data_IF_369520371456
#
_entry.id   IF_369520371456
#
_cell.length_a   1.000
_cell.length_b   1.000
_cell.length_c   1.000
_cell.angle_alpha   90.00
_cell.angle_beta   90.00
_cell.angle_gamma   90.00
#
_symmetry.space_group_name_H-M   'P 1'
#
loop_
_entity.id
_entity.type
_entity.pdbx_description
1 polymer ?
#
# COMPACT_ATOMS: atom_id res chain seq x y z
N UNK A 1 10.26 7.27 -18.60
CA UNK A 1 9.37 6.40 -17.51
C UNK A 1 8.43 4.91 -18.29
N UNK A 2 7.84 5.52 -19.06
CA UNK A 2 6.85 4.98 -19.77
C UNK A 2 7.82 3.54 -20.73
N UNK A 3 8.92 4.11 -21.15
CA UNK A 3 9.80 2.98 -21.73
C UNK A 3 10.34 1.67 -21.47
N UNK A 4 10.77 2.18 -19.73
CA UNK A 4 11.35 1.59 -18.81
C UNK A 4 9.64 0.42 -18.43
N UNK A 5 9.29 1.11 -17.72
CA UNK A 5 8.06 0.61 -16.58
C UNK A 5 6.87 0.12 -17.35
N UNK A 6 6.76 0.29 -19.09
CA UNK A 6 5.80 -0.45 -19.59
C UNK A 6 4.19 -0.20 -19.25
N UNK A 7 4.11 0.37 -18.25
CA UNK A 7 2.63 0.90 -16.90
C UNK A 7 2.89 2.14 -16.32
N UNK A 8 1.42 2.32 -16.26
CA UNK A 8 1.44 4.07 -15.52
C UNK A 8 1.71 3.42 -14.05
N UNK A 9 2.37 4.08 -13.34
CA UNK A 9 3.06 4.25 -11.91
C UNK A 9 1.50 4.43 -11.08
N UNK A 10 1.12 5.53 -11.28
CA UNK A 10 0.10 6.17 -10.46
C UNK A 10 -1.41 5.24 -11.13
N UNK A 11 -1.94 4.79 -10.50
CA UNK A 11 -3.66 4.27 -11.29
C UNK A 11 -5.01 4.79 -10.24
N UNK A 12 -5.68 5.77 -10.75
CA UNK A 12 -6.69 6.53 -9.87
C UNK A 12 -7.30 5.09 -9.61
N UNK A 13 -8.30 5.11 -8.56
CA UNK A 13 -9.58 4.24 -8.23
C UNK A 13 -10.16 4.96 -7.32
N UNK A 14 -11.35 4.74 -6.66
CA UNK A 14 -12.81 5.33 -6.51
C UNK A 14 -12.44 5.77 -5.08
N UNK A 15 -11.72 5.47 -4.45
CA UNK A 15 -11.20 5.82 -3.26
C UNK A 15 -9.58 6.48 -3.28
N UNK A 16 -9.18 7.56 -2.36
CA UNK A 16 -7.98 7.95 -1.94
C UNK A 16 -7.06 6.79 -1.38
N UNK A 17 -7.50 6.03 -0.87
CA UNK A 17 -6.97 5.14 0.13
C UNK A 17 -6.52 3.80 -1.01
N UNK A 18 -7.59 3.44 -1.87
CA UNK A 18 -7.37 2.35 -2.92
C UNK A 18 -6.35 3.06 -3.93
N UNK A 19 -6.20 3.98 -4.37
CA UNK A 19 -5.11 4.98 -5.39
C UNK A 19 -3.69 4.83 -4.71
N UNK A 20 -3.76 5.28 -3.30
CA UNK A 20 -2.48 5.02 -2.84
C UNK A 20 -1.93 3.87 -2.66
N UNK A 21 -2.38 3.05 -2.68
CA UNK A 21 -2.29 1.29 -2.10
C UNK A 21 -2.12 0.62 -3.90
N UNK A 22 -2.53 1.34 -4.41
CA UNK A 22 -2.03 0.31 -5.97
C UNK A 22 -0.92 1.21 -6.81
N UNK A 23 -0.42 2.85 -6.17
CA UNK A 23 0.43 3.00 -6.48
C UNK A 23 1.57 2.68 -6.07
N UNK A 24 1.69 2.53 -4.76
CA UNK A 24 2.78 1.97 -3.89
C UNK A 24 3.18 0.70 -4.43
N UNK A 25 2.01 -0.14 -4.41
CA UNK A 25 2.20 -1.11 -4.72
C UNK A 25 2.78 -1.72 -6.61
N UNK A 26 2.16 -0.51 -7.41
CA UNK A 26 3.17 -0.06 -8.85
C UNK A 26 4.50 -0.02 -9.00
N UNK A 27 4.65 1.03 -7.87
CA UNK A 27 6.12 1.09 -7.88
C UNK A 27 7.39 0.30 -7.59
N UNK A 28 6.65 -0.48 -6.24
CA UNK A 28 7.01 -1.73 -5.78
C UNK A 28 7.57 -2.44 -6.48
N UNK A 29 6.55 -3.00 -7.59
CA UNK A 29 7.00 -4.32 -8.75
C UNK A 29 7.71 -3.41 -9.56
N UNK A 30 7.57 -2.05 -10.10
CA UNK A 30 8.51 -1.33 -10.91
C UNK A 30 10.19 -0.94 -10.82
N UNK A 31 10.92 -1.78 -9.39
CA UNK A 31 11.54 -1.38 -8.59
C UNK A 31 12.62 -1.52 -9.41
N UNK A 32 12.78 -2.57 -10.43
CA UNK A 32 14.02 -3.17 -10.88
C UNK A 32 14.66 -2.12 -12.22
N UNK A 33 13.23 -2.13 -12.99
CA UNK A 33 12.69 -0.82 -14.23
C UNK A 33 13.67 0.48 -13.69
N UNK A 34 12.92 1.17 -12.07
CA UNK A 34 12.86 2.15 -12.35
C UNK A 34 14.24 2.44 -11.76
N UNK A 35 14.92 1.26 -11.11
CA UNK A 35 16.68 1.88 -10.60
C UNK A 35 17.25 1.87 -12.19
N UNK A 36 16.76 1.16 -13.11
CA UNK A 36 17.83 0.85 -14.48
C UNK A 36 17.51 2.49 -15.27
N UNK A 37 16.20 3.14 -15.12
CA UNK A 37 16.50 4.34 -15.31
C UNK A 37 16.47 5.53 -15.14
N UNK A 38 17.05 5.53 -13.42
CA UNK A 38 17.60 6.36 -13.24
C UNK A 38 19.39 5.98 -13.36
N UNK A 39 19.48 5.11 -13.88
CA UNK A 39 21.27 4.68 -14.14
C UNK A 39 21.52 4.96 -15.23
N UNK A 40 20.42 5.18 -16.40
CA UNK A 40 20.71 4.71 -17.88
C UNK A 40 21.07 6.41 -18.28
N UNK A 41 22.21 6.15 -19.49
CA UNK A 41 22.54 7.24 -19.93
C UNK A 41 21.44 8.24 -20.75
N UNK A 42 19.99 8.09 -20.86
CA UNK A 42 19.39 8.69 -21.71
C UNK A 42 18.37 9.62 -20.05
N UNK A 43 18.55 8.95 -19.19
CA UNK A 43 18.36 10.20 -17.56
C UNK A 43 19.26 10.97 -17.20
N UNK A 44 20.55 10.69 -18.02
CA UNK A 44 21.83 11.78 -17.63
C UNK A 44 21.75 12.89 -18.38
N UNK A 45 20.79 12.18 -19.58
CA UNK A 45 20.86 13.04 -20.88
C UNK A 45 19.44 13.90 -20.79
N UNK A 46 18.55 13.81 -20.50
CA UNK A 46 17.49 14.73 -20.03
C UNK A 46 17.78 15.93 -19.27
N UNK A 47 17.30 16.67 -19.44
CA UNK A 47 16.35 18.17 -18.69
C UNK A 47 16.27 18.28 -17.10
N UNK A 48 15.57 16.51 -16.56
CA UNK A 48 15.11 16.33 -15.69
C UNK A 48 16.10 15.37 -14.44
N UNK A 49 17.08 15.05 -15.23
CA UNK A 49 18.58 14.86 -14.13
C UNK A 49 18.70 16.51 -13.82
N UNK A 50 18.85 17.00 -14.31
CA UNK A 50 19.66 18.35 -13.71
C UNK A 50 18.58 19.42 -12.98
N UNK A 51 17.55 18.99 -13.19
CA UNK A 51 16.91 19.42 -11.93
C UNK A 51 16.66 18.94 -10.72
N UNK A 52 16.17 20.44 -9.19
CA UNK A 52 16.14 19.65 -7.95
C UNK A 52 15.05 18.14 -7.79
N UNK A 53 14.06 18.45 -7.89
CA UNK A 53 13.12 17.35 -7.84
C UNK A 53 13.85 16.03 -8.89
N UNK A 54 14.13 16.09 -9.80
CA UNK A 54 15.11 14.85 -10.35
C UNK A 54 16.15 14.87 -9.62
N UNK A 55 17.08 14.81 -9.01
CA UNK A 55 17.91 14.26 -7.99
C UNK A 55 17.31 13.95 -6.77
N UNK A 56 16.53 14.47 -6.53
CA UNK A 56 15.70 13.74 -5.18
C UNK A 56 15.38 12.74 -5.29
N UNK A 57 14.06 12.54 -6.48
CA UNK A 57 13.77 11.54 -6.64
C UNK A 57 14.68 10.25 -7.03
N UNK A 58 15.60 10.51 -7.80
CA UNK A 58 17.21 9.77 -8.39
C UNK A 58 17.88 8.62 -6.80
N UNK A 59 18.24 10.07 -6.06
CA UNK A 59 18.71 9.52 -4.86
C UNK A 59 17.70 8.37 -3.89
N UNK A 60 16.32 8.91 -3.92
CA UNK A 60 15.42 7.97 -3.52
C UNK A 60 14.91 6.80 -3.88
N UNK A 61 15.23 6.63 -5.11
CA UNK A 61 15.13 5.58 -6.02
C UNK A 61 16.16 4.42 -5.84
N UNK A 62 17.59 4.90 -5.65
CA UNK A 62 18.74 4.41 -5.87
C UNK A 62 19.10 4.27 -4.08
N UNK A 63 18.22 4.66 -3.41
CA UNK A 63 17.97 4.17 -1.59
C UNK A 63 17.69 2.85 -1.32
N UNK A 64 18.43 1.78 -0.49
CA UNK A 64 18.01 1.00 -0.20
C UNK A 64 17.34 1.22 0.85
N UNK A 65 17.17 2.40 1.49
CA UNK A 65 16.20 2.81 2.86
C UNK A 65 14.70 2.61 2.91
N UNK A 66 14.46 3.28 1.40
CA UNK A 66 13.60 4.19 0.53
C UNK A 66 12.29 2.58 0.33
N UNK A 67 13.31 1.63 -0.46
CA UNK A 67 12.55 0.54 -0.93
C UNK A 67 11.88 -0.56 0.35
N UNK A 68 12.68 -0.64 1.66
CA UNK A 68 12.70 -0.84 2.86
C UNK A 68 11.23 -0.33 3.42
N UNK A 69 11.33 1.00 3.73
CA UNK A 69 10.11 1.63 3.94
C UNK A 69 8.78 1.41 3.05
N UNK A 70 9.20 1.49 1.55
CA UNK A 70 7.56 1.36 0.91
C UNK A 70 7.13 0.18 1.05
N UNK A 71 7.94 -0.99 1.37
CA UNK A 71 8.11 -2.47 1.53
C UNK A 71 6.90 -2.86 2.90
N UNK A 72 7.40 -1.83 3.99
CA UNK A 72 6.80 -1.76 5.04
C UNK A 72 5.80 -1.45 5.40
N UNK A 73 4.98 -0.09 4.60
CA UNK A 73 4.03 0.22 4.33
C UNK A 73 2.91 -0.96 3.62
N UNK A 74 3.88 -1.19 2.85
CA UNK A 74 2.97 -2.07 1.79
C UNK A 74 2.28 -3.36 2.54
N UNK A 75 3.00 -3.96 3.19
CA UNK A 75 2.59 -5.37 4.24
C UNK A 75 1.55 -4.70 5.42
N UNK A 76 1.61 -3.39 5.81
CA UNK A 76 0.00 -2.88 6.39
C UNK A 76 -1.16 -2.70 5.94
N UNK A 77 -0.79 -1.99 4.58
CA UNK A 77 -2.02 -1.89 3.63
C UNK A 77 -2.52 -3.04 2.81
N UNK A 78 -1.72 -4.16 2.87
CA UNK A 78 -2.46 -5.45 2.21
C UNK A 78 -3.36 -6.08 3.05
N UNK A 79 -3.50 -6.02 4.38
CA UNK A 79 -4.14 -7.01 4.90
C UNK A 79 -5.62 -5.81 4.98
N UNK A 80 -5.29 -4.94 5.14
CA UNK A 80 -6.47 -3.64 5.33
C UNK A 80 -7.39 -3.87 4.02
N UNK A 81 -6.12 -3.56 3.17
CA UNK A 81 -7.21 -3.39 1.30
C UNK A 81 -8.23 -4.84 1.37
N UNK A 82 -7.55 -5.86 2.19
CA UNK A 82 -8.58 -7.22 1.74
C UNK A 82 -9.19 -7.57 2.01
N UNK A 83 -9.28 -6.91 3.48
CA UNK A 83 -10.96 -6.82 3.88
C UNK A 83 -11.73 -5.53 3.42
N UNK A 84 -11.41 -4.52 3.16
CA UNK A 84 -12.06 -3.44 1.93
C UNK A 84 -12.73 -3.90 0.68
N UNK A 85 -11.62 -4.48 -0.05
CA UNK A 85 -12.18 -5.24 -1.29
C UNK A 85 -13.06 -6.02 -1.28
N UNK A 86 -13.14 -6.92 -0.47
CA UNK A 86 -14.43 -8.29 0.01
C UNK A 86 -15.80 -7.00 0.52
N UNK A 87 -15.97 -6.39 1.26
CA UNK A 87 -16.54 -5.65 2.06
C UNK A 87 -16.90 -4.45 0.87
N UNK A 88 -16.25 -4.03 -0.31
CA UNK A 88 -16.44 -3.45 -1.60
C UNK A 88 -17.37 -3.99 -2.78
N UNK A 89 -17.23 -5.71 -2.50
CA UNK A 89 -18.13 -6.13 -3.64
C UNK A 89 -19.12 -6.30 -3.24
N UNK A 90 -20.25 -6.45 -4.28
CA UNK A 90 -21.52 -6.15 -4.25
C UNK A 90 -22.68 -7.41 -3.64
N UNK A 91 -21.42 -8.51 -3.38
CA UNK A 91 -22.00 -9.15 -2.11
C UNK A 91 -21.56 -8.85 -0.57
N UNK A 92 -22.37 -7.92 -0.55
CA UNK A 92 -22.64 -7.43 1.24
C UNK A 92 -22.57 -9.27 2.21
N UNK A 93 -20.88 -8.97 2.81
CA UNK A 93 -20.63 -10.20 3.86
C UNK A 93 -21.79 -9.74 4.65
N UNK A 94 -22.29 -11.16 5.31
CA UNK A 94 -23.10 -11.57 6.30
C UNK A 94 -22.26 -10.71 7.97
N UNK A 95 -22.64 -10.39 8.62
CA UNK A 95 -22.36 -10.24 10.37
C UNK A 95 -21.32 -11.11 10.80
N UNK A 96 -21.19 -12.74 10.72
CA UNK A 96 -20.12 -13.30 10.48
C UNK A 96 -19.15 -13.54 10.14
N UNK A 97 -19.49 -13.69 8.56
CA UNK A 97 -18.49 -13.55 7.84
C UNK A 97 -17.23 -11.98 8.06
N UNK A 98 -17.64 -10.94 8.27
CA UNK A 98 -17.20 -9.82 8.23
C UNK A 98 -16.52 -9.80 9.55
N UNK A 99 -16.39 -10.75 10.61
CA UNK A 99 -16.25 -11.13 12.23
C UNK A 99 -14.67 -12.18 11.55
N UNK A 100 -14.71 -12.82 11.20
CA UNK A 100 -14.09 -13.99 10.39
C UNK A 100 -12.86 -13.07 10.06
N UNK A 101 -13.51 -12.14 8.57
CA UNK A 101 -12.38 -11.75 7.76
C UNK A 101 -11.46 -10.55 9.29
N UNK A 102 -12.21 -9.94 10.06
CA UNK A 102 -11.91 -8.81 10.87
C UNK A 102 -10.63 -9.61 11.87
N UNK A 103 -10.42 -11.19 12.34
CA UNK A 103 -9.72 -11.79 12.72
C UNK A 103 -8.82 -12.12 11.93
N UNK A 104 -8.80 -12.55 10.43
CA UNK A 104 -7.27 -13.07 9.98
C UNK A 104 -6.63 -11.44 9.31
N UNK A 105 -7.55 -10.46 9.45
CA UNK A 105 -6.40 -9.33 9.49
C UNK A 105 -5.79 -9.25 10.75
N UNK A 106 -6.39 -9.07 12.21
CA UNK A 106 -5.64 -9.45 13.16
C UNK A 106 -4.61 -10.15 13.16
N UNK A 107 -4.79 -10.98 12.71
CA UNK A 107 -3.25 -12.11 12.47
C UNK A 107 -2.36 -11.43 11.20
N UNK A 108 -2.78 -11.35 10.50
CA UNK A 108 -1.77 -10.42 9.56
C UNK A 108 -0.81 -9.95 10.04
N UNK A 109 -1.80 -8.55 10.53
CA UNK A 109 -1.02 -7.43 11.54
C UNK A 109 -0.09 -7.99 12.57
N UNK A 110 -0.69 -9.18 13.26
CA UNK A 110 -0.17 -9.58 14.58
C UNK A 110 1.51 -10.10 14.20
N UNK A 111 1.91 -10.84 12.89
CA UNK A 111 2.63 -11.29 12.39
C UNK A 111 3.65 -10.17 11.99
N UNK A 112 3.52 -8.74 11.95
CA UNK A 112 4.02 -7.99 11.60
C UNK A 112 4.65 -7.20 13.00
N UNK A 113 6.54 -7.04 12.98
CA UNK A 113 7.12 -6.87 14.08
C UNK A 113 6.67 -5.46 14.30
N UNK A 114 6.82 -5.05 15.45
CA UNK A 114 6.89 -3.69 15.83
C UNK A 114 5.19 -2.96 15.21
N UNK A 115 4.36 -3.48 14.55
CA UNK A 115 2.72 -3.19 14.34
C UNK A 115 2.32 -3.01 15.99
N UNK A 116 2.21 -3.51 17.13
CA UNK A 116 1.33 -3.73 18.31
C UNK A 116 0.27 -2.53 18.30
N UNK A 117 0.76 -1.45 17.87
CA UNK A 117 0.17 -0.37 18.00
C UNK A 117 -1.34 -0.07 17.18
N UNK A 118 -1.05 -0.27 16.03
CA UNK A 118 -1.69 -0.29 14.71
C UNK A 118 -3.21 -1.39 15.12
N UNK A 119 -2.77 -2.41 15.75
CA UNK A 119 -3.79 -3.41 16.06
C UNK A 119 -4.79 -2.86 17.02
N UNK A 120 -4.21 -2.14 18.16
CA UNK A 120 -4.84 -1.07 19.43
C UNK A 120 -5.91 -0.01 18.84
N UNK A 121 -4.94 0.16 17.95
CA UNK A 121 -5.90 1.64 16.60
C UNK A 121 -7.11 0.61 16.21
N UNK A 122 -7.59 -0.52 15.38
CA UNK A 122 -8.22 -1.20 15.10
C UNK A 122 -9.00 -1.78 15.89
N UNK A 123 -8.93 -2.00 17.08
CA UNK A 123 -9.74 -2.76 18.22
C UNK A 123 -10.24 -1.80 18.68
N UNK A 124 -9.96 -0.71 19.09
CA UNK A 124 -10.90 0.14 19.13
C UNK A 124 -11.66 1.02 18.68
N UNK A 125 -11.45 0.89 17.40
CA UNK A 125 -12.43 1.30 16.04
C UNK A 125 -13.35 0.83 15.73
N UNK A 126 -13.05 -0.74 16.22
CA UNK A 126 -13.74 -1.74 16.20
C UNK A 126 -15.31 -1.93 17.23
N UNK A 127 -14.80 -1.50 18.57
CA UNK A 127 -15.40 -2.15 19.99
C UNK A 127 -16.16 -0.97 19.45
N UNK A 128 -15.72 0.53 19.13
CA UNK A 128 -16.35 1.48 19.26
C UNK A 128 -17.77 1.72 18.37
N UNK A 129 -17.12 0.91 16.66
CA UNK A 129 -18.40 0.90 15.53
C UNK A 129 -19.03 -0.27 15.55
N UNK A 130 -18.59 -1.44 15.67
CA UNK A 130 -19.18 -2.93 15.45
C UNK A 130 -19.65 -4.05 17.07
N UNK A 131 -18.69 -3.35 18.14
CA UNK A 131 -19.15 -4.63 19.24
C UNK A 131 -20.47 -3.76 19.77
N UNK A 132 -21.65 -3.08 18.97
CA UNK A 132 -23.11 -3.00 19.66
C UNK A 132 -23.37 -4.57 19.63
N UNK A 133 -24.63 -4.69 20.61
CA UNK A 133 -25.41 -6.07 20.93
C UNK A 133 -26.39 -6.71 19.73
N UNK A 134 -26.60 -5.50 18.78
CA UNK A 134 -27.31 -5.74 17.27
C UNK A 134 -26.07 -6.56 16.61
N UNK A 135 -24.94 -6.37 16.65
CA UNK A 135 -23.85 -6.91 15.55
C UNK A 135 -23.09 -8.14 15.76
N UNK A 136 -23.87 -8.77 17.22
CA UNK A 136 -22.93 -9.70 17.71
C UNK A 136 -24.49 -11.52 17.85
N UNK A 137 -25.66 -10.76 17.02
CA UNK A 137 -26.11 -12.12 17.09
C UNK A 137 -26.04 -13.26 15.87
#
# INVERSE_FOLDING_TARGET
MRIFCQADLVRPSATQFATNYITINNILNKKAELRQLFTSEEWYNSRFSESEEGKIIESRVLDHRFWDAMERVQSINEPLCSILRIVDTEVVPTMPILYDMFHIMKEKISKLKGKKWLLKIINHKWDVTLSRPLHQA
#
